data_IF_057409662872
#
_entry.id   IF_057409662872
#
_cell.length_a   1.000
_cell.length_b   1.000
_cell.length_c   1.000
_cell.angle_alpha   90.00
_cell.angle_beta   90.00
_cell.angle_gamma   90.00
#
_symmetry.space_group_name_H-M   'P 1'
#
loop_
_entity.id
_entity.type
_entity.pdbx_description
1 polymer ?
#
# COMPACT_ATOMS: atom_id res chain seq x y z
N UNK A 1 -4.96 -11.51 34.60
CA UNK A 1 -4.54 -11.20 33.22
C UNK A 1 -3.06 -11.34 33.13
N UNK A 2 -2.56 -12.52 32.58
CA UNK A 2 -1.01 -12.42 32.00
C UNK A 2 -0.67 -11.22 31.66
N UNK A 3 0.42 -10.50 32.64
CA UNK A 3 0.99 -8.96 32.12
C UNK A 3 1.85 -9.70 30.87
N UNK A 4 1.80 -9.22 29.96
CA UNK A 4 2.87 -9.38 29.10
C UNK A 4 3.69 -8.54 28.56
N UNK A 5 4.37 -9.42 29.63
CA UNK A 5 6.28 -8.39 30.18
C UNK A 5 6.63 -7.68 28.63
N UNK A 6 6.75 -7.57 27.55
CA UNK A 6 6.65 -7.09 26.00
C UNK A 6 5.93 -5.81 25.46
N UNK A 7 4.94 -5.36 26.37
CA UNK A 7 3.64 -4.34 26.48
C UNK A 7 4.52 -3.15 27.18
N UNK A 8 4.84 -1.97 26.17
CA UNK A 8 5.83 -0.97 27.07
C UNK A 8 4.82 0.39 26.97
N UNK A 9 3.20 0.39 26.37
CA UNK A 9 2.34 1.50 26.47
C UNK A 9 1.58 0.71 26.17
N UNK A 10 0.41 0.89 27.19
CA UNK A 10 -1.19 0.53 26.17
C UNK A 10 -1.84 1.67 25.20
N UNK A 11 -2.65 1.47 24.80
CA UNK A 11 -2.73 2.06 23.15
C UNK A 11 -3.71 3.31 23.83
N UNK A 12 -4.50 3.18 25.55
CA UNK A 12 -4.66 4.59 26.45
C UNK A 12 -3.35 5.25 26.97
N UNK A 13 -2.69 4.60 26.90
CA UNK A 13 -1.45 5.28 27.73
C UNK A 13 -0.83 6.49 27.43
N UNK A 14 -0.78 7.63 27.63
CA UNK A 14 0.21 8.44 27.69
C UNK A 14 1.80 7.72 27.25
N UNK A 15 2.45 8.25 26.01
CA UNK A 15 3.65 8.25 25.95
C UNK A 15 4.41 9.33 25.92
N UNK A 16 6.05 8.99 26.51
CA UNK A 16 6.73 10.13 26.45
C UNK A 16 6.58 10.69 24.49
N UNK A 17 5.95 12.17 24.33
CA UNK A 17 5.76 12.90 23.13
C UNK A 17 6.92 12.72 22.78
N UNK A 18 8.00 12.31 22.69
CA UNK A 18 9.30 12.21 21.71
C UNK A 18 9.21 10.71 21.20
N UNK A 19 8.53 9.85 21.51
CA UNK A 19 7.99 8.16 21.72
C UNK A 19 7.72 8.49 20.51
N UNK A 20 6.18 9.03 20.96
CA UNK A 20 4.91 8.99 20.09
C UNK A 20 4.92 9.61 18.57
N UNK A 21 6.09 10.86 18.77
CA UNK A 21 6.36 11.64 17.53
C UNK A 21 7.81 9.94 16.60
N UNK A 22 7.91 9.46 17.46
CA UNK A 22 9.27 8.81 16.49
C UNK A 22 8.07 7.98 15.86
N UNK A 23 7.33 6.74 16.85
CA UNK A 23 6.48 5.71 16.50
C UNK A 23 5.39 6.27 15.13
N UNK A 24 4.95 7.63 15.43
CA UNK A 24 4.15 7.65 14.08
C UNK A 24 4.97 8.04 13.50
N UNK A 25 6.20 8.86 13.28
CA UNK A 25 7.07 8.92 12.09
C UNK A 25 7.15 7.50 11.44
N UNK A 26 7.75 6.34 12.08
CA UNK A 26 7.97 4.92 11.49
C UNK A 26 6.42 4.55 10.92
N UNK A 27 4.96 4.63 11.72
CA UNK A 27 3.58 4.01 10.84
C UNK A 27 3.59 4.87 9.95
N UNK A 28 4.10 6.27 9.43
CA UNK A 28 3.95 7.08 8.19
C UNK A 28 4.83 6.62 6.84
N UNK A 29 6.29 6.13 7.57
CA UNK A 29 6.83 5.69 6.13
C UNK A 29 6.18 4.23 5.78
N UNK A 30 6.16 3.23 6.54
CA UNK A 30 5.15 2.46 6.61
C UNK A 30 3.87 1.88 5.46
N UNK A 31 3.15 3.06 6.20
CA UNK A 31 2.09 3.74 5.04
C UNK A 31 1.74 4.32 3.66
N UNK A 32 2.93 5.20 4.01
CA UNK A 32 3.51 5.75 2.74
C UNK A 32 4.22 4.51 1.53
N UNK A 33 5.11 4.10 2.40
CA UNK A 33 5.58 2.73 1.03
C UNK A 33 4.56 1.96 0.82
N UNK A 34 3.64 1.47 1.33
CA UNK A 34 2.34 0.47 0.95
C UNK A 34 1.34 1.37 0.27
N UNK A 35 0.85 2.42 0.39
CA UNK A 35 0.19 3.09 -0.38
C UNK A 35 0.81 3.34 -1.71
N UNK A 36 1.80 4.15 -1.80
CA UNK A 36 2.37 4.22 -2.78
C UNK A 36 2.54 3.07 -4.04
N UNK A 37 2.97 2.08 -3.42
CA UNK A 37 3.34 0.71 -4.16
C UNK A 37 1.93 0.14 -4.50
N UNK A 38 1.15 0.45 -3.61
CA UNK A 38 -0.45 -0.44 -4.22
C UNK A 38 -0.64 0.21 -5.57
N UNK A 39 -0.96 1.59 -4.73
CA UNK A 39 -1.40 2.53 -5.83
C UNK A 39 -0.81 2.64 -7.31
N UNK A 40 0.68 2.89 -7.77
CA UNK A 40 1.20 3.33 -8.71
C UNK A 40 1.22 1.31 -9.14
N UNK A 41 1.17 0.18 -8.86
CA UNK A 41 1.04 -1.06 -9.59
C UNK A 41 -0.50 -0.96 -10.11
N UNK A 42 -1.68 -0.42 -9.33
CA UNK A 42 -2.57 0.01 -9.90
C UNK A 42 -2.40 0.42 -11.00
N UNK A 43 -1.85 1.26 -11.29
CA UNK A 43 -1.96 2.66 -12.24
C UNK A 43 -1.26 2.35 -13.21
N UNK A 44 -0.01 1.59 -13.28
CA UNK A 44 0.63 1.26 -14.29
C UNK A 44 -0.10 -0.53 -15.07
N UNK A 45 -1.00 -0.57 -14.11
CA UNK A 45 -1.63 -2.02 -14.70
C UNK A 45 -2.86 -1.64 -15.76
N UNK A 46 -3.20 -0.28 -15.62
CA UNK A 46 -4.51 -0.15 -16.65
C UNK A 46 -4.61 1.31 -17.18
N UNK A 47 -3.25 2.32 -16.99
CA UNK A 47 -2.83 3.34 -17.81
C UNK A 47 -1.61 3.63 -17.07
N UNK A 48 -0.68 3.47 -18.98
CA UNK A 48 0.38 3.94 -19.06
C UNK A 48 0.90 5.04 -19.00
N UNK A 49 0.41 5.86 -18.83
CA UNK A 49 1.24 7.62 -18.81
C UNK A 49 0.18 8.64 -18.52
N UNK A 50 0.02 9.14 -17.45
CA UNK A 50 -0.89 10.72 -17.25
C UNK A 50 -0.40 11.34 -15.95
N UNK A 51 -1.40 12.26 -15.69
CA UNK A 51 -0.91 13.14 -14.66
C UNK A 51 -2.50 12.62 -13.90
N UNK A 52 -2.82 11.74 -14.23
CA UNK A 52 -3.65 10.98 -12.96
C UNK A 52 -2.71 10.37 -11.95
N UNK A 53 -1.33 9.68 -12.06
CA UNK A 53 -0.87 9.14 -11.08
C UNK A 53 -0.37 9.82 -9.97
N UNK A 54 0.14 10.84 -10.44
CA UNK A 54 0.25 11.97 -9.23
C UNK A 54 -0.70 12.51 -8.58
N UNK A 55 -2.29 12.39 -9.14
CA UNK A 55 -3.05 12.80 -8.60
C UNK A 55 -3.84 11.67 -7.52
N UNK A 56 -3.87 10.33 -8.01
CA UNK A 56 -4.68 9.27 -7.71
C UNK A 56 -3.98 9.26 -6.32
N UNK A 57 -2.17 9.03 -6.18
CA UNK A 57 -0.93 9.13 -5.22
C UNK A 57 -1.36 9.73 -4.33
N UNK A 58 -1.40 10.83 -4.43
CA UNK A 58 -1.61 11.93 -3.46
C UNK A 58 -2.65 11.88 -2.90
N UNK A 59 -4.03 11.70 -3.77
CA UNK A 59 -5.23 10.97 -3.13
C UNK A 59 -5.53 10.51 -1.96
N UNK A 60 -4.29 9.18 -2.32
CA UNK A 60 -4.41 8.04 -1.65
C UNK A 60 -3.64 8.14 -0.68
N UNK A 61 -2.94 8.66 -0.67
CA UNK A 61 -2.13 9.22 1.17
C UNK A 61 -2.78 10.10 1.94
N UNK A 62 -3.22 11.11 1.27
CA UNK A 62 -4.38 11.84 1.71
C UNK A 62 -5.75 11.42 2.61
N UNK A 63 -6.44 10.59 1.71
CA UNK A 63 -6.98 9.69 2.47
C UNK A 63 -6.71 8.43 3.34
N UNK A 64 -5.62 7.72 3.40
CA UNK A 64 -5.11 7.13 3.97
C UNK A 64 -4.66 8.17 5.54
N UNK A 65 -4.18 9.20 5.13
CA UNK A 65 -3.56 10.16 6.59
C UNK A 65 -5.07 10.60 7.28
N UNK A 66 -6.45 10.63 6.69
CA UNK A 66 -7.35 10.87 7.13
C UNK A 66 -7.92 9.97 7.32
N UNK A 67 -8.27 8.39 7.47
CA UNK A 67 -8.79 7.24 8.05
C UNK A 67 -7.50 7.02 8.77
N UNK A 68 -6.47 7.32 8.87
CA UNK A 68 -5.78 6.94 10.45
C UNK A 68 -5.89 7.96 11.40
N UNK A 69 -6.08 9.35 10.69
CA UNK A 69 -6.81 10.28 12.02
C UNK A 69 -8.38 9.56 12.28
N UNK A 70 -9.18 9.37 11.12
CA UNK A 70 -10.50 8.94 12.24
C UNK A 70 -10.25 7.66 13.03
N UNK A 71 -9.27 6.85 13.13
CA UNK A 71 -9.21 5.44 13.86
C UNK A 71 -8.73 6.11 14.79
N UNK A 72 -7.90 6.95 15.13
CA UNK A 72 -7.29 7.41 16.29
C UNK A 72 -8.22 8.47 16.87
N UNK A 73 -8.94 9.11 16.51
CA UNK A 73 -10.13 9.70 17.43
C UNK A 73 -11.27 9.11 17.86
N UNK A 74 -11.71 10.05 18.78
CA UNK A 74 -12.90 9.03 19.91
C UNK A 74 -14.20 9.53 19.41
N UNK A 75 -13.92 10.20 17.78
CA UNK A 75 -15.48 10.62 17.10
C UNK A 75 -16.63 10.42 17.10
N UNK A 76 -17.44 9.79 18.08
CA UNK A 76 -18.56 8.98 18.07
C UNK A 76 -18.68 7.58 18.12
N UNK A 77 -18.87 6.78 17.23
CA UNK A 77 -19.03 5.40 16.65
C UNK A 77 -18.18 5.18 15.65
N UNK A 78 -17.23 6.30 15.18
CA UNK A 78 -16.49 6.35 13.97
C UNK A 78 -14.86 5.80 14.32
N UNK A 79 -14.79 6.40 15.39
CA UNK A 79 -13.33 6.05 15.87
C UNK A 79 -13.18 4.77 16.77
N UNK A 80 -12.46 3.92 17.22
CA UNK A 80 -12.57 2.79 18.16
C UNK A 80 -11.58 3.83 19.02
N UNK A 81 -10.70 4.89 18.98
CA UNK A 81 -10.10 5.38 19.74
C UNK A 81 -8.47 5.00 19.68
N UNK A 82 -7.92 4.00 18.92
CA UNK A 82 -6.56 3.76 18.93
C UNK A 82 -6.05 3.84 17.35
N UNK A 83 -4.67 3.96 17.77
CA UNK A 83 -4.08 3.90 16.22
C UNK A 83 -3.91 2.68 15.53
N UNK A 84 -4.59 3.16 13.75
CA UNK A 84 -4.67 1.65 13.39
C UNK A 84 -4.08 2.32 11.96
N UNK A 85 -2.76 1.81 10.96
CA UNK A 85 -2.55 2.21 10.35
C UNK A 85 -3.33 1.61 8.76
N UNK A 86 -3.64 2.50 8.12
CA UNK A 86 -4.89 2.45 6.99
C UNK A 86 -3.93 3.01 5.67
N UNK A 87 -4.27 2.39 4.58
CA UNK A 87 -4.19 2.75 3.51
C UNK A 87 -4.52 1.36 2.26
N UNK A 88 -4.49 1.48 0.94
CA UNK A 88 -4.68 0.51 0.09
C UNK A 88 -4.58 -1.09 0.27
N UNK A 89 -5.47 -1.86 -0.19
CA UNK A 89 -5.11 -3.33 0.18
C UNK A 89 -4.59 -3.90 -1.38
N UNK A 90 -3.70 -5.02 -1.16
CA UNK A 90 -3.33 -5.37 -2.87
C UNK A 90 -4.75 -6.37 -2.76
N UNK A 91 -5.44 -7.12 -1.84
CA UNK A 91 -6.90 -7.95 -2.17
C UNK A 91 -7.46 -7.37 -2.80
N UNK A 92 -7.47 -6.05 -3.24
CA UNK A 92 -8.64 -5.61 -4.41
C UNK A 92 -8.23 -5.44 -5.79
N UNK A 93 -6.69 -5.04 -5.87
CA UNK A 93 -5.88 -4.66 -6.97
C UNK A 93 -6.30 -5.60 -7.88
N UNK A 94 -6.93 -6.69 -8.25
CA UNK A 94 -7.35 -7.68 -9.46
C UNK A 94 -8.62 -6.95 -10.00
N UNK A 95 -9.24 -7.17 -9.28
CA UNK A 95 -10.68 -6.69 -9.20
C UNK A 95 -11.32 -4.95 -9.20
N UNK A 96 -10.56 -4.43 -9.01
CA UNK A 96 -10.05 -2.35 -9.89
C UNK A 96 -9.86 -2.42 -11.24
N UNK A 97 -8.72 -3.64 -11.43
CA UNK A 97 -7.87 -3.89 -12.44
C UNK A 97 -9.34 -4.36 -13.58
N UNK A 98 -9.83 -4.96 -13.73
CA UNK A 98 -10.92 -5.75 -14.18
C UNK A 98 -12.00 -4.67 -14.46
N UNK A 99 -12.26 -4.30 -13.25
CA UNK A 99 -13.47 -3.12 -13.07
C UNK A 99 -13.21 -1.95 -14.36
N UNK A 100 -11.96 -1.33 -14.42
CA UNK A 100 -11.11 -0.75 -14.88
C UNK A 100 -11.21 -1.02 -16.83
N UNK A 101 -10.98 -2.41 -17.12
CA UNK A 101 -11.02 -2.70 -18.09
C UNK A 101 -12.45 -2.95 -19.16
N UNK A 102 -13.65 -2.98 -17.66
CA UNK A 102 -14.86 -3.15 -18.53
C UNK A 102 -15.84 -2.17 -18.74
N UNK A 103 -15.47 -1.35 -17.48
CA UNK A 103 -16.42 0.29 -17.97
C UNK A 103 -15.67 1.30 -17.66
N UNK A 104 -13.92 1.07 -17.37
CA UNK A 104 -13.33 2.91 -17.11
C UNK A 104 -13.44 2.99 -15.63
N UNK A 105 -12.47 3.67 -15.54
CA UNK A 105 -12.46 4.44 -13.90
C UNK A 105 -13.75 4.74 -13.32
N UNK A 106 -14.77 5.21 -14.20
CA UNK A 106 -15.94 5.38 -13.56
C UNK A 106 -16.99 4.32 -13.18
N UNK A 107 -16.66 3.29 -13.72
CA UNK A 107 -17.52 2.22 -13.24
C UNK A 107 -16.56 1.69 -11.91
N UNK A 108 -15.44 1.38 -12.30
CA UNK A 108 -14.59 1.21 -10.72
C UNK A 108 -15.07 1.86 -9.65
N UNK A 109 -15.12 3.29 -10.01
CA UNK A 109 -14.98 4.67 -8.79
C UNK A 109 -16.87 4.09 -7.95
N UNK A 110 -17.71 3.77 -9.28
CA UNK A 110 -19.10 3.75 -8.60
C UNK A 110 -19.35 2.18 -7.94
N UNK A 111 -18.47 1.04 -8.40
CA UNK A 111 -18.37 -0.27 -7.55
C UNK A 111 -17.36 -0.36 -6.39
N UNK A 112 -16.82 0.80 -5.65
CA UNK A 112 -15.74 1.13 -5.12
C UNK A 112 -17.11 1.30 -3.76
N UNK A 113 -17.66 2.84 -4.03
CA UNK A 113 -18.52 3.64 -3.41
C UNK A 113 -19.91 2.28 -3.03
N UNK A 114 -20.04 1.38 -4.09
CA UNK A 114 -21.19 0.38 -3.61
C UNK A 114 -20.77 -0.73 -3.02
N UNK A 115 -19.48 -1.04 -3.06
CA UNK A 115 -18.67 -2.50 -2.36
C UNK A 115 -18.62 -1.70 -0.94
N UNK A 116 -18.37 -0.17 -0.42
CA UNK A 116 -18.06 0.32 0.58
C UNK A 116 -19.22 0.37 1.69
N UNK A 117 -20.65 0.76 0.76
CA UNK A 117 -21.69 0.37 1.12
C UNK A 117 -21.85 -1.06 1.91
N UNK A 118 -22.05 -1.80 1.21
CA UNK A 118 -22.12 -3.26 1.30
C UNK A 118 -20.99 -4.04 2.40
N UNK A 119 -19.95 -3.32 2.50
CA UNK A 119 -18.94 -3.95 3.93
C UNK A 119 -19.69 -3.04 5.18
N UNK A 120 -19.99 -1.69 4.96
CA UNK A 120 -21.07 -1.32 6.27
C UNK A 120 -21.55 -1.94 6.55
N UNK A 121 -22.81 -2.67 6.27
CA UNK A 121 -23.97 -3.54 6.02
C UNK A 121 -23.12 -4.93 6.82
N UNK A 122 -22.36 -5.30 6.19
CA UNK A 122 -21.22 -6.78 6.70
C UNK A 122 -21.17 -6.60 7.91
N UNK A 123 -20.25 -5.22 8.36
CA UNK A 123 -19.62 -4.78 9.33
C UNK A 123 -20.53 -5.21 10.34
N UNK A 124 -21.70 -5.05 10.47
CA UNK A 124 -22.73 -4.90 11.51
C UNK A 124 -23.28 -6.64 11.90
N UNK A 125 -23.00 -7.69 11.06
CA UNK A 125 -23.30 -8.58 11.02
C UNK A 125 -21.91 -9.50 11.81
N UNK A 126 -20.82 -8.87 11.42
CA UNK A 126 -19.63 -9.72 11.98
C UNK A 126 -19.39 -10.55 13.14
N UNK A 127 -20.24 -10.15 14.11
CA UNK A 127 -20.44 -11.38 15.15
C UNK A 127 -20.72 -12.25 14.75
N UNK A 128 -21.84 -12.35 13.86
CA UNK A 128 -22.49 -13.42 13.29
C UNK A 128 -21.12 -14.71 12.31
N UNK A 129 -21.08 -13.68 11.21
CA UNK A 129 -19.61 -14.08 10.27
C UNK A 129 -18.40 -14.45 11.08
N UNK A 130 -18.02 -14.04 12.21
CA UNK A 130 -17.04 -14.89 12.67
C UNK A 130 -16.91 -16.33 12.91
N UNK A 131 -17.90 -17.00 12.65
CA UNK A 131 -17.97 -18.46 13.00
C UNK A 131 -17.33 -18.78 11.43
N UNK A 132 -17.69 -18.32 10.12
CA UNK A 132 -17.27 -18.69 8.96
C UNK A 132 -15.97 -18.32 8.65
N UNK A 133 -15.29 -17.11 9.27
CA UNK A 133 -14.06 -16.38 8.82
C UNK A 133 -13.09 -17.39 10.07
N UNK A 134 -13.19 -18.63 9.46
CA UNK A 134 -11.84 -19.66 10.48
C UNK A 134 -10.57 -18.86 9.84
N UNK A 135 -9.03 -19.49 10.74
CA UNK A 135 -8.09 -19.44 10.39
C UNK A 135 -7.89 -19.82 8.83
N UNK A 136 -8.24 -21.57 8.64
CA UNK A 136 -8.27 -21.46 7.59
C UNK A 136 -8.66 -21.13 6.27
N UNK A 137 -10.09 -20.41 6.52
CA UNK A 137 -10.86 -19.45 5.13
C UNK A 137 -10.17 -18.68 4.82
N UNK A 138 -9.88 -17.57 6.17
CA UNK A 138 -9.01 -16.37 5.55
C UNK A 138 -7.52 -16.18 4.89
N UNK A 139 -6.51 -17.98 5.62
CA UNK A 139 -5.14 -18.37 4.66
C UNK A 139 -5.63 -18.35 3.52
N UNK A 140 -6.75 -19.32 3.51
CA UNK A 140 -7.12 -19.74 1.51
C UNK A 140 -7.30 -18.73 1.20
N UNK A 141 -7.77 -17.79 1.51
CA UNK A 141 -8.28 -16.09 0.95
C UNK A 141 -7.11 -15.52 0.50
N UNK A 142 -5.63 -15.50 1.92
CA UNK A 142 -4.65 -14.43 1.99
C UNK A 142 -3.51 -15.27 0.71
N UNK A 143 -4.20 -16.71 0.46
CA UNK A 143 -2.92 -17.63 -0.51
C UNK A 143 -3.73 -17.17 -1.80
N UNK A 144 -5.07 -17.03 -2.49
CA UNK A 144 -5.41 -16.50 -3.49
C UNK A 144 -5.09 -15.20 -3.58
N UNK A 145 -4.65 -14.29 -2.80
CA UNK A 145 -4.56 -12.87 -3.66
C UNK A 145 -3.47 -12.37 -4.27
N UNK A 146 -2.23 -13.57 -3.85
CA UNK A 146 -1.02 -13.27 -4.65
C UNK A 146 -1.07 -13.83 -5.63
N UNK A 147 -1.99 -15.04 -6.16
CA UNK A 147 -2.45 -15.60 -7.25
C UNK A 147 -3.35 -15.01 -8.13
N UNK A 148 -3.64 -13.67 -7.96
CA UNK A 148 -4.23 -12.77 -8.95
C UNK A 148 -3.05 -11.50 -8.79
N UNK A 149 -2.46 -11.05 -8.01
CA UNK A 149 -1.70 -9.84 -8.49
C UNK A 149 -0.13 -10.24 -8.89
N UNK A 150 0.09 -11.48 -8.78
CA UNK A 150 1.37 -11.70 -9.40
C UNK A 150 1.55 -11.68 -10.92
N UNK A 151 0.56 -11.88 -11.65
CA UNK A 151 0.99 -11.68 -13.05
C UNK A 151 1.09 -10.27 -13.20
N UNK A 152 -0.23 -9.11 -12.77
CA UNK A 152 0.03 -7.75 -13.02
C UNK A 152 1.90 -7.56 -12.53
N UNK A 153 2.44 -7.93 -11.97
CA UNK A 153 3.80 -7.64 -10.92
C UNK A 153 4.84 -8.01 -12.60
N UNK A 154 4.48 -9.20 -13.23
CA UNK A 154 5.59 -10.02 -13.77
C UNK A 154 5.35 -9.36 -15.18
N UNK A 155 4.39 -9.07 -15.55
CA UNK A 155 4.38 -8.31 -16.97
C UNK A 155 4.51 -6.90 -17.16
N UNK A 156 5.39 -6.31 -15.52
CA UNK A 156 5.85 -5.20 -15.56
C UNK A 156 7.22 -5.03 -15.39
N UNK A 157 7.54 -6.45 -15.50
CA UNK A 157 9.04 -6.61 -15.24
C UNK A 157 10.16 -6.38 -16.59
N UNK A 158 8.98 -6.65 -17.90
CA UNK A 158 9.67 -6.28 -19.40
C UNK A 158 9.54 -4.83 -19.52
N UNK A 159 8.82 -4.11 -18.30
CA UNK A 159 9.06 -2.35 -18.97
C UNK A 159 10.30 -1.64 -18.66
N UNK A 160 11.29 -1.78 -19.21
CA UNK A 160 12.27 -1.38 -19.23
C UNK A 160 12.58 -0.03 -20.37
N UNK A 161 13.44 1.21 -20.08
CA UNK A 161 13.15 1.93 -21.22
C UNK A 161 14.20 1.21 -22.68
N UNK A 162 13.87 2.21 -23.90
CA UNK A 162 14.71 1.26 -25.51
C UNK A 162 16.11 1.32 -25.11
N UNK A 163 16.74 0.31 -25.35
CA UNK A 163 18.65 0.55 -25.20
C UNK A 163 18.91 -0.51 -23.96
N UNK A 164 18.68 -0.37 -22.69
CA UNK A 164 18.71 -0.91 -21.86
C UNK A 164 18.87 -2.96 -21.81
N UNK A 165 20.16 -3.67 -21.06
CA UNK A 165 20.20 -4.70 -21.73
C UNK A 165 18.79 -5.79 -21.19
N UNK A 166 18.35 -6.71 -22.00
CA UNK A 166 17.67 -7.83 -21.70
C UNK A 166 17.70 -8.72 -20.42
N UNK A 167 16.62 -8.55 -19.77
CA UNK A 167 16.74 -8.89 -18.15
C UNK A 167 17.04 -7.82 -17.37
N UNK A 168 17.34 -6.80 -17.46
CA UNK A 168 17.53 -5.76 -16.34
C UNK A 168 15.92 -5.51 -15.85
N UNK A 169 15.38 -5.58 -15.97
CA UNK A 169 13.75 -5.34 -15.17
C UNK A 169 13.91 -6.52 -14.35
N UNK A 170 13.77 -7.77 -15.03
CA UNK A 170 14.26 -8.73 -14.35
C UNK A 170 15.00 -9.08 -12.88
N UNK A 171 16.16 -8.14 -13.38
CA UNK A 171 17.13 -8.36 -12.05
C UNK A 171 16.45 -7.19 -11.16
N UNK A 172 16.32 -6.53 -11.23
CA UNK A 172 15.67 -5.03 -9.99
C UNK A 172 14.82 -6.04 -9.84
N UNK A 173 13.50 -6.59 -10.31
CA UNK A 173 12.62 -7.31 -9.53
C UNK A 173 12.48 -8.55 -8.61
N UNK A 174 14.25 -9.14 -9.16
CA UNK A 174 14.56 -9.86 -8.11
C UNK A 174 15.53 -9.87 -7.19
N UNK A 175 16.08 -8.45 -7.55
CA UNK A 175 16.79 -7.64 -5.93
C UNK A 175 16.00 -7.07 -5.61
N UNK A 176 14.92 -6.63 -6.10
CA UNK A 176 13.30 -6.09 -4.43
C UNK A 176 12.59 -7.50 -3.80
N UNK A 177 12.52 -8.06 -5.04
CA UNK A 177 11.66 -9.50 -3.81
C UNK A 177 12.74 -10.02 -3.40
N UNK A 178 14.06 -10.29 -3.40
CA UNK A 178 15.13 -10.86 -2.61
C UNK A 178 15.10 -10.32 -1.42
N UNK A 179 15.30 -9.42 -1.52
CA UNK A 179 15.68 -8.22 -0.64
C UNK A 179 14.40 -8.85 0.33
N UNK A 180 13.69 -8.12 0.61
CA UNK A 180 12.02 -8.14 1.01
C UNK A 180 11.70 -9.82 1.39
N UNK A 181 12.12 -10.68 0.54
CA UNK A 181 11.72 -12.09 0.94
C UNK A 181 12.90 -12.77 2.47
N UNK A 182 14.10 -12.53 1.99
CA UNK A 182 15.31 -12.35 2.91
C UNK A 182 15.24 -11.85 4.46
N UNK A 183 14.65 -10.25 4.67
CA UNK A 183 14.19 -9.63 5.46
C UNK A 183 13.13 -9.81 6.11
N UNK A 184 11.75 -10.52 5.28
CA UNK A 184 10.36 -11.05 6.09
C UNK A 184 11.10 -12.95 6.54
N UNK A 185 11.67 -13.69 5.82
CA UNK A 185 11.85 -15.26 6.51
C UNK A 185 13.43 -14.75 7.29
N UNK A 186 14.00 -13.63 7.33
CA UNK A 186 15.54 -14.20 8.18
C UNK A 186 15.74 -13.11 9.34
N UNK A 187 14.91 -11.36 8.75
CA UNK A 187 15.23 -10.16 9.58
C UNK A 187 14.48 -10.76 10.88
N UNK A 188 14.81 -9.76 11.61
CA UNK A 188 14.37 -10.38 13.21
C UNK A 188 13.72 -8.40 13.58
N UNK A 189 12.64 -8.16 14.73
CA UNK A 189 12.36 -7.17 14.93
C UNK A 189 12.52 -5.85 13.95
N UNK A 190 12.58 -4.78 13.83
CA UNK A 190 13.28 -3.96 13.27
C UNK A 190 13.26 -4.08 11.63
N UNK A 191 14.21 -5.09 11.36
CA UNK A 191 14.67 -5.24 10.24
C UNK A 191 13.11 -5.76 8.98
N UNK A 192 12.44 -6.97 9.94
CA UNK A 192 11.21 -7.36 9.52
C UNK A 192 10.30 -6.38 9.48
N UNK A 193 10.01 -5.08 10.41
CA UNK A 193 9.09 -3.99 10.23
C UNK A 193 9.51 -2.96 9.04
N UNK A 194 10.74 -2.63 8.57
CA UNK A 194 11.50 -2.18 7.63
C UNK A 194 11.70 -2.82 5.92
N UNK A 195 11.41 -4.27 5.86
CA UNK A 195 11.48 -5.19 5.01
C UNK A 195 11.31 -4.36 3.73
N UNK A 196 9.97 -3.57 3.79
CA UNK A 196 9.25 -3.04 2.45
C UNK A 196 10.21 -1.96 1.89
N UNK A 197 9.94 -0.32 2.95
CA UNK A 197 11.04 -0.06 2.55
C UNK A 197 12.28 -0.29 2.09
N UNK A 198 12.97 -1.28 2.67
CA UNK A 198 14.46 -1.27 2.23
C UNK A 198 14.37 -2.07 0.78
N UNK A 199 13.18 -3.04 0.62
CA UNK A 199 13.36 -3.16 -0.71
C UNK A 199 13.30 -2.21 -2.20
N UNK A 200 12.12 -1.25 -1.93
CA UNK A 200 12.11 -0.75 -2.55
C UNK A 200 13.44 -0.05 -2.61
N UNK A 201 14.18 0.69 -1.89
CA UNK A 201 15.26 1.32 -1.91
C UNK A 201 16.29 0.62 -2.90
N UNK A 202 17.13 -0.90 -2.10
CA UNK A 202 17.49 -1.41 -2.81
C UNK A 202 17.36 -2.13 -4.57
N UNK A 203 15.93 -2.10 -4.37
CA UNK A 203 15.59 -2.10 -5.91
C UNK A 203 15.76 -0.83 -6.80
N UNK A 204 15.43 0.14 -6.16
CA UNK A 204 15.47 1.54 -6.86
C UNK A 204 17.39 1.68 -7.05
N UNK A 205 18.27 1.16 -6.23
CA UNK A 205 19.51 1.50 -6.29
C UNK A 205 20.12 0.45 -7.47
N UNK A 206 19.49 -0.66 -7.79
CA UNK A 206 19.85 -1.63 -8.50
C UNK A 206 19.39 -1.14 -9.86
N UNK A 207 18.29 -0.30 -10.33
CA UNK A 207 17.35 -0.03 -11.27
C UNK A 207 18.24 1.29 -12.03
N UNK A 208 19.50 1.86 -10.61
CA UNK A 208 19.99 3.39 -11.14
C UNK A 208 21.45 2.80 -12.22
N UNK A 209 21.67 1.38 -10.90
CA UNK A 209 23.17 1.00 -11.74
C UNK A 209 23.18 0.30 -12.99
N UNK A 210 21.85 -0.25 -12.97
CA UNK A 210 21.29 -0.85 -14.51
C UNK A 210 20.62 0.07 -15.48
N UNK A 211 20.45 1.45 -15.60
CA UNK A 211 20.38 2.87 -16.00
C UNK A 211 18.85 2.28 -16.67
N UNK A 212 18.27 1.37 -15.53
CA UNK A 212 16.75 1.23 -15.86
C UNK A 212 15.82 2.85 -15.66
N UNK A 213 16.39 3.62 -13.85
CA UNK A 213 15.95 4.50 -13.22
C UNK A 213 16.27 5.90 -13.62
N UNK A 214 15.70 6.37 -14.61
CA UNK A 214 15.59 8.33 -14.27
C UNK A 214 15.59 9.01 -13.15
N UNK A 215 16.46 9.29 -12.49
CA UNK A 215 16.49 10.30 -11.17
C UNK A 215 15.68 11.28 -11.60
N UNK A 216 16.04 12.39 -12.44
CA UNK A 216 15.72 13.26 -12.80
C UNK A 216 14.54 14.39 -12.84
N UNK A 217 13.63 13.74 -12.82
CA UNK A 217 12.33 14.38 -12.14
C UNK A 217 11.85 14.48 -10.72
N UNK A 218 12.87 13.31 -10.07
CA UNK A 218 12.60 13.22 -8.41
C UNK A 218 13.57 15.00 -8.21
N UNK A 219 14.80 15.36 -8.84
CA UNK A 219 15.74 16.55 -8.94
C UNK A 219 14.99 17.45 -9.24
N UNK A 220 14.50 17.71 -10.19
CA UNK A 220 13.76 18.85 -10.80
C UNK A 220 12.19 18.88 -9.94
N UNK A 221 11.81 18.55 -9.45
CA UNK A 221 10.32 18.41 -8.68
C UNK A 221 10.49 19.40 -7.45
N UNK A 222 9.67 20.30 -7.42
CA UNK A 222 9.66 21.78 -6.30
C UNK A 222 9.10 21.04 -4.97
N UNK A 223 9.77 21.86 -4.04
CA UNK A 223 9.53 21.26 -2.86
C UNK A 223 8.39 21.03 -2.06
N UNK A 224 7.41 22.19 -2.55
CA UNK A 224 5.64 22.01 -2.64
C UNK A 224 4.89 22.38 -3.81
N UNK A 225 4.47 21.09 -3.78
CA UNK A 225 3.47 21.09 -5.46
C UNK A 225 1.89 20.64 -4.25
N UNK A 226 0.90 20.99 -4.77
CA UNK A 226 -0.50 19.94 -4.87
C UNK A 226 -0.57 19.37 -6.13
N UNK A 227 -1.32 18.34 -6.09
CA UNK A 227 -1.82 17.93 -7.60
C UNK A 227 -2.18 18.58 -8.08
N UNK A 228 -2.07 18.51 -9.74
CA UNK A 228 -3.36 19.12 -10.36
C UNK A 228 -4.34 18.50 -10.52
N UNK A 229 -5.69 19.05 -10.28
CA UNK A 229 -7.03 18.49 -10.11
C UNK A 229 -7.81 18.21 -11.43
N UNK A 230 -7.19 18.62 -12.07
CA UNK A 230 -7.70 18.37 -13.77
C UNK A 230 -6.60 16.70 -14.30
N UNK A 231 -5.82 16.00 -13.17
CA UNK A 231 -5.44 15.04 -13.61
C UNK A 231 -6.76 13.83 -13.50
N UNK A 232 -7.80 14.37 -12.47
CA UNK A 232 -9.16 13.51 -12.26
C UNK A 232 -10.13 13.35 -13.99
N UNK A 233 -10.49 11.84 -13.94
CA UNK A 233 -11.27 12.11 -14.93
C UNK A 233 -12.20 12.20 -15.09
N UNK A 234 -13.08 12.73 -14.36
CA UNK A 234 -14.60 12.30 -14.18
C UNK A 234 -15.32 12.69 -12.51
#
# INVERSE_FOLDING_TARGET
MLVNEHIRYEPDEPAPHALTAITALQGAVLVVSNTITITTTFIVAFNEGGSYMEWAVFAALALAGIAVALHASTLGRLGPGYILLMGPSAAYLAVCVLAVNEGGLALMSSLVVASSLVQFAVAAWLAQLRRLITPVVTGVAFMVIPVTVIPIAIDRLDDVPPGVEPGAGLAVGAAALGTLALLMLRGSGLFRLWAMPIAIVLGCAVAVLLGVYDAQPARDAAWFALPEFSGWPG
#
